data_IF_227561673863
#
_entry.id   IF_227561673863
#
_cell.length_a   1.000
_cell.length_b   1.000
_cell.length_c   1.000
_cell.angle_alpha   90.00
_cell.angle_beta   90.00
_cell.angle_gamma   90.00
#
_symmetry.space_group_name_H-M   'P 1'
#
loop_
_entity.id
_entity.type
_entity.pdbx_description
1 polymer ?
#
# COMPACT_ATOMS: atom_id res chain seq x y z
N UNK A 1 -8.72 -14.32 21.05
CA UNK A 1 -8.60 -13.85 19.87
C UNK A 1 -10.00 -13.11 19.68
N UNK A 2 -9.74 -11.65 19.40
CA UNK A 2 -11.42 -11.02 19.86
C UNK A 2 -12.29 -10.71 18.67
N UNK A 3 -12.07 -11.65 17.34
CA UNK A 3 -12.80 -11.31 16.17
C UNK A 3 -13.01 -13.11 15.62
N UNK A 4 -12.96 -13.67 16.92
CA UNK A 4 -13.60 -15.19 16.60
C UNK A 4 -13.39 -16.37 15.75
N UNK A 5 -12.79 -16.02 14.58
CA UNK A 5 -12.37 -16.85 13.91
C UNK A 5 -11.05 -16.54 12.82
N UNK A 6 -10.24 -17.14 12.28
CA UNK A 6 -9.26 -17.19 11.04
C UNK A 6 -10.24 -16.10 10.04
N UNK A 7 -10.82 -16.50 9.68
CA UNK A 7 -11.36 -16.36 8.32
C UNK A 7 -12.32 -14.67 8.22
N UNK A 8 -12.48 -14.50 9.23
CA UNK A 8 -12.55 -13.40 10.48
C UNK A 8 -11.60 -12.29 10.16
N UNK A 9 -10.46 -12.81 10.79
CA UNK A 9 -9.10 -11.50 10.67
C UNK A 9 -8.60 -11.66 9.28
N UNK A 10 -8.99 -12.81 8.42
CA UNK A 10 -7.97 -12.81 6.98
C UNK A 10 -9.62 -11.97 6.03
N UNK A 11 -10.79 -11.69 6.10
CA UNK A 11 -11.55 -10.75 5.52
C UNK A 11 -11.43 -9.35 6.13
N UNK A 12 -10.85 -9.26 7.42
CA UNK A 12 -10.36 -7.83 7.70
C UNK A 12 -9.19 -6.96 7.08
N UNK A 13 -8.30 -7.77 7.27
CA UNK A 13 -7.15 -7.67 6.65
C UNK A 13 -6.81 -7.16 5.46
N UNK A 14 -7.97 -8.05 4.44
CA UNK A 14 -8.58 -6.79 3.03
C UNK A 14 -8.79 -6.07 2.93
N UNK A 15 -9.71 -5.98 3.61
CA UNK A 15 -10.64 -4.46 4.05
C UNK A 15 -9.59 -3.62 3.94
N UNK A 16 -8.57 -3.78 4.93
CA UNK A 16 -7.92 -2.83 5.63
C UNK A 16 -6.67 -2.85 4.34
N UNK A 17 -6.69 -4.03 3.47
CA UNK A 17 -5.19 -3.43 2.37
C UNK A 17 -6.40 -2.90 1.50
N UNK A 18 -7.33 -2.87 1.09
CA UNK A 18 -7.77 -2.04 -0.17
C UNK A 18 -7.64 -0.84 0.46
N UNK A 19 -8.42 -0.57 1.41
CA UNK A 19 -7.98 0.69 2.28
C UNK A 19 -7.10 1.70 1.89
N UNK A 20 -5.69 1.46 2.16
CA UNK A 20 -4.85 1.56 2.37
C UNK A 20 -4.08 1.84 0.83
N UNK A 21 -4.68 0.58 -0.03
CA UNK A 21 -4.23 1.05 -1.88
C UNK A 21 -5.12 2.25 -2.16
N UNK A 22 -5.99 2.43 -1.78
CA UNK A 22 -7.23 3.21 -1.89
C UNK A 22 -6.24 4.69 -1.60
N UNK A 23 -5.83 4.95 -0.73
CA UNK A 23 -5.26 6.46 -0.07
C UNK A 23 -3.97 6.03 -1.02
N UNK A 24 -3.15 5.42 -0.97
CA UNK A 24 -1.71 5.90 -1.67
C UNK A 24 -2.04 6.27 -3.20
N UNK A 25 -2.88 5.33 -3.85
CA UNK A 25 -3.76 5.69 -5.12
C UNK A 25 -3.54 7.11 -5.57
N UNK A 26 -3.31 8.22 -5.30
CA UNK A 26 -3.77 9.65 -5.59
C UNK A 26 -1.94 10.17 -5.46
N UNK A 27 -1.48 9.44 -4.70
CA UNK A 27 0.34 9.45 -4.62
C UNK A 27 1.08 8.87 -6.01
N UNK A 28 -0.17 8.11 -6.64
CA UNK A 28 0.54 7.18 -7.65
C UNK A 28 1.63 5.89 -7.34
N UNK A 29 0.58 5.49 -5.73
CA UNK A 29 1.46 4.28 -5.70
C UNK A 29 0.15 2.69 -5.49
N UNK A 30 0.73 1.86 -5.90
CA UNK A 30 -0.18 0.98 -5.47
C UNK A 30 0.34 -0.20 -4.49
N UNK A 31 -0.51 -0.31 -3.44
CA UNK A 31 -0.26 -1.19 -2.36
C UNK A 31 -1.07 -2.45 -2.32
N UNK A 32 -0.29 -3.62 -3.15
CA UNK A 32 -0.65 -5.02 -2.79
C UNK A 32 -0.41 -6.04 -1.95
N UNK A 33 -1.59 -6.72 -1.48
CA UNK A 33 -1.11 -7.45 -0.25
C UNK A 33 -0.66 -9.21 -0.97
N UNK A 34 0.30 -9.33 -1.09
CA UNK A 34 1.21 -10.47 -1.75
C UNK A 34 1.19 -11.73 -0.42
N UNK A 35 1.04 -11.31 0.70
CA UNK A 35 1.24 -12.11 1.79
C UNK A 35 0.51 -11.61 3.20
N UNK A 36 -0.20 -12.97 3.46
CA UNK A 36 -0.26 -12.48 5.12
C UNK A 36 -0.42 -13.93 6.23
N UNK A 37 0.23 -13.38 6.83
CA UNK A 37 0.81 -14.18 8.02
C UNK A 37 0.09 -14.18 9.26
N UNK A 38 -1.02 -15.30 10.10
CA UNK A 38 -1.60 -14.83 11.29
C UNK A 38 -1.19 -16.09 12.39
N UNK A 39 -0.46 -15.19 13.41
CA UNK A 39 -0.07 -16.28 14.59
C UNK A 39 -1.23 -16.73 15.11
N UNK A 40 -1.83 -17.93 15.00
CA UNK A 40 -2.76 -18.44 16.20
C UNK A 40 -2.49 -19.51 16.93
N UNK A 41 -0.96 -19.72 16.67
CA UNK A 41 -0.43 -21.24 17.65
C UNK A 41 0.53 -19.88 18.96
N UNK A 42 1.24 -19.18 18.39
CA UNK A 42 1.89 -18.37 19.06
C UNK A 42 2.79 -17.73 19.29
N UNK A 43 3.15 -16.27 19.26
CA UNK A 43 3.85 -14.95 18.89
C UNK A 43 5.03 -15.62 18.37
N UNK A 44 5.69 -14.64 17.57
CA UNK A 44 6.86 -15.57 16.93
C UNK A 44 8.26 -14.31 17.43
N UNK A 45 7.76 -13.45 18.63
CA UNK A 45 8.18 -12.91 19.44
C UNK A 45 7.72 -12.59 20.59
N UNK A 46 8.13 -11.86 21.48
CA UNK A 46 7.25 -10.94 22.23
C UNK A 46 7.01 -9.79 22.55
N UNK A 47 5.88 -9.24 22.15
CA UNK A 47 4.86 -8.18 21.94
C UNK A 47 4.57 -7.61 22.94
N UNK A 48 5.47 -6.37 23.21
CA UNK A 48 5.52 -5.51 24.28
C UNK A 48 4.64 -4.31 24.42
N UNK A 49 3.95 -3.86 25.24
CA UNK A 49 3.23 -2.76 25.29
C UNK A 49 3.93 -1.21 24.76
N UNK A 50 5.34 -1.63 25.37
CA UNK A 50 6.14 -0.53 24.66
C UNK A 50 6.47 -0.61 23.06
N UNK A 51 5.73 -0.02 22.58
CA UNK A 51 6.18 0.54 21.06
C UNK A 51 7.41 0.20 20.32
N UNK A 52 8.21 0.50 20.72
CA UNK A 52 9.76 0.38 19.99
C UNK A 52 10.42 -0.43 20.29
N UNK A 53 10.05 -1.91 21.64
CA UNK A 53 10.47 -3.01 22.00
C UNK A 53 10.12 -3.98 20.95
N UNK A 54 8.48 -3.73 20.60
CA UNK A 54 7.70 -4.68 19.55
C UNK A 54 8.45 -4.66 18.60
N UNK A 55 8.65 -2.68 18.19
CA UNK A 55 9.28 -3.09 16.63
C UNK A 55 10.56 -3.65 16.66
N UNK A 56 11.43 -3.03 17.35
CA UNK A 56 12.52 -3.52 17.07
C UNK A 56 12.51 -5.23 16.43
N UNK A 57 11.89 -5.65 17.72
CA UNK A 57 12.22 -7.60 17.38
C UNK A 57 11.16 -7.59 15.95
N UNK A 58 9.78 -7.24 15.61
CA UNK A 58 9.07 -7.48 14.56
C UNK A 58 10.32 -7.14 13.15
N UNK A 59 11.15 -5.88 13.66
CA UNK A 59 11.91 -5.76 12.60
C UNK A 59 12.75 -7.05 12.30
N UNK A 60 13.44 -7.10 13.49
CA UNK A 60 14.87 -8.18 13.57
C UNK A 60 14.05 -10.14 12.88
N UNK A 61 12.94 -10.08 13.21
CA UNK A 61 12.08 -11.20 13.21
C UNK A 61 11.90 -11.31 11.34
N UNK A 62 11.44 -10.00 11.09
CA UNK A 62 10.89 -9.77 9.23
C UNK A 62 12.55 -10.28 8.72
N UNK A 63 13.66 -9.74 8.84
CA UNK A 63 14.98 -10.12 8.16
C UNK A 63 15.34 -11.54 8.41
N UNK A 64 15.15 -11.92 9.58
CA UNK A 64 15.67 -13.50 9.67
C UNK A 64 15.37 -14.49 9.29
N UNK A 65 13.52 -14.27 9.60
CA UNK A 65 12.62 -15.09 9.23
C UNK A 65 11.54 -15.10 8.01
N UNK A 66 11.49 -13.83 8.18
CA UNK A 66 10.38 -13.86 6.96
C UNK A 66 10.47 -13.69 6.01
N UNK A 67 12.03 -12.71 5.51
CA UNK A 67 12.23 -12.32 4.04
C UNK A 67 12.96 -13.88 3.21
N UNK A 68 13.52 -14.24 3.99
CA UNK A 68 14.48 -15.69 3.61
C UNK A 68 13.23 -16.75 3.13
N UNK A 69 12.00 -16.34 3.10
CA UNK A 69 10.64 -17.23 2.71
C UNK A 69 10.05 -16.93 2.12
N UNK A 70 9.79 -15.13 2.01
CA UNK A 70 9.00 -14.53 1.36
C UNK A 70 9.60 -12.90 1.06
N UNK A 71 9.50 -13.11 -0.25
CA UNK A 71 10.05 -11.71 -0.94
C UNK A 71 8.77 -10.85 -0.97
N UNK A 72 9.06 -9.56 -0.40
CA UNK A 72 8.16 -8.33 0.08
C UNK A 72 9.14 -6.80 0.46
N UNK A 73 8.50 -5.93 0.06
CA UNK A 73 8.85 -4.56 -0.06
C UNK A 73 8.90 -4.03 1.44
N UNK A 74 7.51 -4.29 2.10
CA UNK A 74 7.52 -4.02 3.46
C UNK A 74 6.47 -4.42 4.25
N UNK A 75 6.40 -4.95 5.12
CA UNK A 75 5.24 -5.47 5.93
C UNK A 75 5.16 -4.65 6.98
N UNK A 76 3.65 -4.99 7.56
CA UNK A 76 3.19 -4.45 8.87
C UNK A 76 2.90 -4.89 9.52
N UNK A 77 2.88 -4.94 10.89
CA UNK A 77 2.64 -6.20 12.10
C UNK A 77 1.75 -5.56 12.55
N UNK A 78 0.76 -6.09 12.58
CA UNK A 78 -0.95 -5.87 13.59
C UNK A 78 -1.14 -6.44 14.83
N UNK A 79 -0.98 -5.43 16.01
CA UNK A 79 -1.80 -6.10 17.60
C UNK A 79 -2.45 -6.03 18.02
N UNK A 80 -3.40 -6.79 18.57
CA UNK A 80 -4.36 -6.30 19.94
C UNK A 80 -3.92 -5.92 21.15
N UNK A 81 -2.46 -5.68 21.35
CA UNK A 81 -1.93 -5.23 22.46
C UNK A 81 -2.03 -3.97 22.57
N UNK A 82 -2.46 -3.44 23.63
CA UNK A 82 -2.49 -1.28 23.63
C UNK A 82 -1.17 -1.10 24.04
N UNK A 83 -0.82 -0.18 22.92
CA UNK A 83 0.67 0.22 23.26
C UNK A 83 0.75 1.70 24.42
N UNK A 84 1.39 1.92 24.95
CA UNK A 84 1.66 2.97 26.35
C UNK A 84 1.42 4.27 25.82
N UNK A 85 0.78 5.10 26.19
CA UNK A 85 0.59 6.44 26.10
C UNK A 85 -0.48 6.70 25.22
N UNK A 86 -0.75 7.20 23.78
CA UNK A 86 -1.67 7.39 22.70
C UNK A 86 -0.83 7.15 21.61
N UNK A 87 0.41 6.29 21.49
CA UNK A 87 0.66 5.91 20.53
C UNK A 87 0.17 4.15 20.06
N UNK A 88 -0.78 4.43 18.78
CA UNK A 88 -1.64 3.73 18.40
C UNK A 88 -1.00 2.72 16.73
N UNK A 89 0.22 3.52 16.84
CA UNK A 89 1.74 2.54 15.67
C UNK A 89 2.99 3.12 15.44
N UNK A 90 3.82 2.43 14.87
CA UNK A 90 5.11 3.54 14.99
C UNK A 90 5.92 2.33 13.70
N UNK A 91 6.48 3.30 13.45
CA UNK A 91 7.36 2.87 11.84
C UNK A 91 8.87 3.69 11.73
N UNK A 92 9.71 3.40 11.56
CA UNK A 92 11.19 4.18 11.51
C UNK A 92 11.08 5.03 9.95
N UNK A 93 11.36 6.29 10.07
CA UNK A 93 11.34 7.00 9.06
C UNK A 93 11.92 6.52 7.36
N UNK A 94 11.95 6.93 6.23
CA UNK A 94 12.88 6.76 5.25
C UNK A 94 13.41 4.98 5.07
N UNK A 95 12.12 4.14 5.74
CA UNK A 95 12.98 2.86 5.67
C UNK A 95 12.35 2.05 4.46
N UNK A 96 11.31 2.24 3.56
CA UNK A 96 11.08 1.68 2.76
C UNK A 96 12.30 1.28 1.27
N UNK A 97 12.09 -0.28 1.16
CA UNK A 97 13.05 -1.07 0.54
C UNK A 97 14.25 -1.43 1.28
N UNK A 98 14.51 -1.11 2.84
CA UNK A 98 15.51 -1.04 3.60
C UNK A 98 15.43 -2.31 4.25
N UNK A 99 16.06 -3.04 5.22
CA UNK A 99 15.86 -4.26 6.31
C UNK A 99 15.30 -3.51 7.03
N UNK A 100 15.12 -2.59 7.67
CA UNK A 100 13.97 -1.56 8.21
C UNK A 100 12.80 -1.55 7.67
N UNK A 101 12.15 -1.84 6.67
CA UNK A 101 10.98 -1.54 5.72
C UNK A 101 10.08 -2.72 6.90
N UNK A 102 8.85 -1.34 7.33
CA UNK A 102 8.17 -2.03 7.96
C UNK A 102 7.85 -1.31 9.07
N UNK A 103 6.65 -1.47 10.29
CA UNK A 103 6.43 -1.05 11.24
C UNK A 103 5.12 -2.04 12.12
N UNK A 104 4.78 -1.42 13.00
CA UNK A 104 4.10 -2.26 13.87
C UNK A 104 2.45 -1.28 14.45
N UNK A 105 1.31 -1.32 14.38
CA UNK A 105 0.16 -1.29 14.67
C UNK A 105 -0.72 -1.84 15.50
N UNK A 106 -0.92 -1.18 16.28
CA UNK A 106 -2.38 -1.79 17.27
C UNK A 106 -3.80 -1.19 16.12
N UNK A 107 -4.53 -2.59 16.20
CA UNK A 107 -5.79 -2.26 16.10
C UNK A 107 -6.93 -2.32 17.39
N UNK A 108 -6.70 -0.47 17.04
CA UNK A 108 -7.16 0.36 18.27
C UNK A 108 -9.18 0.48 17.82
N UNK A 109 -9.31 -0.17 17.11
CA UNK A 109 -10.99 0.12 16.79
C UNK A 109 -11.47 -0.83 15.81
N UNK A 110 -13.26 -1.00 15.97
CA UNK A 110 -13.34 -2.38 15.51
C UNK A 110 -13.82 -2.22 13.93
N UNK A 111 -13.79 -0.52 13.28
CA UNK A 111 -13.99 -0.03 12.24
C UNK A 111 -11.96 -0.29 11.37
N UNK A 112 -12.79 -1.26 10.25
CA UNK A 112 -11.31 -1.46 9.46
C UNK A 112 -10.19 -0.66 9.14
N UNK A 113 -11.03 0.47 8.81
CA UNK A 113 -10.60 1.86 8.57
C UNK A 113 -9.53 2.60 9.80
N UNK A 114 -9.49 2.14 10.80
CA UNK A 114 -8.75 2.94 12.34
C UNK A 114 -7.53 2.40 12.09
N UNK A 115 -7.42 1.17 11.92
CA UNK A 115 -6.25 0.23 11.34
C UNK A 115 -5.61 0.89 9.59
N UNK A 116 -6.28 1.02 8.94
CA UNK A 116 -6.06 1.22 7.92
C UNK A 116 -5.20 3.01 7.92
N UNK A 117 -5.93 3.71 8.44
CA UNK A 117 -4.90 4.46 8.70
C UNK A 117 -3.92 4.60 9.54
N UNK A 118 -3.91 3.95 10.24
CA UNK A 118 -2.79 3.87 10.98
C UNK A 118 -1.64 3.26 10.23
N UNK A 119 -1.91 1.91 9.61
CA UNK A 119 -1.06 1.51 8.87
C UNK A 119 -0.38 2.45 7.38
N UNK A 120 -1.57 3.12 6.77
CA UNK A 120 -1.05 3.74 5.70
C UNK A 120 0.06 5.30 6.77
N UNK A 121 -0.56 5.79 7.37
CA UNK A 121 0.34 6.58 7.87
C UNK A 121 1.91 6.11 8.41
N UNK A 122 1.77 4.63 8.68
CA UNK A 122 3.48 4.53 8.99
C UNK A 122 4.48 3.91 7.56
N UNK A 123 3.13 3.25 6.87
CA UNK A 123 3.58 3.06 5.67
C UNK A 123 4.56 4.59 5.21
N UNK A 124 3.51 5.69 5.47
CA UNK A 124 4.29 7.16 5.02
C UNK A 124 5.46 7.72 5.86
N UNK A 125 5.44 7.02 6.74
CA UNK A 125 6.87 7.27 7.73
C UNK A 125 7.98 6.40 6.88
N UNK A 126 7.68 5.13 6.33
CA UNK A 126 8.62 3.86 5.28
C UNK A 126 8.98 5.35 4.27
N UNK A 127 8.29 5.54 3.88
CA UNK A 127 7.92 6.55 2.57
C UNK A 127 8.89 8.04 2.94
N UNK A 128 9.32 8.29 3.73
CA UNK A 128 9.71 9.66 4.53
C UNK A 128 8.76 10.38 4.65
N UNK A 129 7.78 10.33 5.04
CA UNK A 129 7.03 10.82 5.60
C UNK A 129 6.80 11.81 6.98
N UNK A 130 7.03 12.94 7.22
CA UNK A 130 6.89 13.15 8.51
C UNK A 130 5.73 13.45 8.94
N UNK A 131 5.39 13.91 10.03
CA UNK A 131 4.31 14.74 10.62
C UNK A 131 3.83 15.80 9.83
N UNK A 132 2.57 16.17 10.04
CA UNK A 132 2.08 17.20 9.29
C UNK A 132 2.57 18.01 10.38
N UNK A 133 2.84 19.70 10.24
CA UNK A 133 2.66 21.34 10.71
C UNK A 133 1.60 21.93 10.02
N UNK A 134 1.43 22.75 10.62
CA UNK A 134 0.17 23.42 10.67
C UNK A 134 0.05 24.22 8.85
N UNK A 135 0.87 24.10 8.45
CA UNK A 135 1.26 24.90 7.23
C UNK A 135 1.19 24.00 5.84
N UNK A 136 0.53 22.34 6.52
CA UNK A 136 0.44 21.57 5.49
C UNK A 136 -1.18 21.19 5.26
N UNK A 137 -1.74 21.29 3.99
CA UNK A 137 -2.86 21.26 3.14
C UNK A 137 -3.48 20.11 2.79
N UNK A 138 -4.06 19.62 2.89
CA UNK A 138 -4.97 18.20 2.79
C UNK A 138 -6.04 18.37 1.58
N UNK A 139 -6.49 19.57 1.63
CA UNK A 139 -7.74 20.44 0.41
C UNK A 139 -8.75 20.00 0.30
N UNK A 140 -9.47 19.10 1.70
CA UNK A 140 -10.94 18.77 1.95
C UNK A 140 -11.13 18.08 3.28
N UNK A 141 -11.03 19.13 4.85
CA UNK A 141 -11.63 18.64 5.63
C UNK A 141 -12.40 19.02 5.85
N UNK A 142 -13.33 18.60 6.52
CA UNK A 142 -14.36 18.77 7.03
C UNK A 142 -14.33 18.99 8.61
N UNK A 143 -14.51 20.45 9.47
CA UNK A 143 -14.20 20.32 10.29
C UNK A 143 -13.70 19.39 11.78
N UNK A 144 -12.24 18.92 11.87
CA UNK A 144 -11.57 18.17 12.82
C UNK A 144 -11.16 16.74 12.01
N UNK A 145 -11.10 16.82 10.44
CA UNK A 145 -10.81 16.09 9.42
C UNK A 145 -8.90 16.43 9.38
N UNK A 146 -8.17 15.41 10.05
CA UNK A 146 -6.86 15.68 10.02
C UNK A 146 -6.41 14.98 8.07
N UNK A 147 -5.09 15.45 8.21
CA UNK A 147 -4.53 14.46 7.10
C UNK A 147 -3.86 13.25 7.55
N UNK A 148 -3.51 12.21 6.48
CA UNK A 148 -2.96 11.05 7.08
C UNK A 148 -2.36 11.42 7.90
N UNK A 149 -1.23 12.19 7.45
CA UNK A 149 0.33 12.48 8.15
C UNK A 149 -0.33 13.40 9.31
N UNK A 150 -1.18 13.50 10.02
CA UNK A 150 -1.66 14.06 11.13
C UNK A 150 -0.98 13.25 12.24
N UNK A 151 -0.39 14.30 13.57
CA UNK A 151 -0.19 13.68 14.97
C UNK A 151 -0.92 12.51 15.40
N UNK A 152 -2.25 13.18 15.62
CA UNK A 152 -3.17 12.37 16.15
C UNK A 152 -4.48 11.89 14.96
N UNK A 153 -5.18 10.77 15.41
CA UNK A 153 -5.96 10.31 14.78
C UNK A 153 -7.18 10.83 15.83
N UNK A 154 -8.03 11.51 14.81
CA UNK A 154 -9.23 12.21 14.61
C UNK A 154 -10.64 11.47 14.86
N UNK A 155 -11.74 11.60 15.45
CA UNK A 155 -12.76 10.94 14.95
C UNK A 155 -13.28 10.36 13.68
N UNK A 156 -12.62 11.16 12.59
CA UNK A 156 -12.92 10.89 11.19
C UNK A 156 -11.53 10.32 10.94
N UNK A 157 -11.64 9.28 9.80
CA UNK A 157 -10.38 8.46 9.63
C UNK A 157 -9.98 9.64 8.32
N UNK A 158 -9.29 10.01 7.72
CA UNK A 158 -8.26 10.71 7.26
C UNK A 158 -8.51 10.05 5.71
N UNK A 159 -8.65 10.64 4.65
CA UNK A 159 -8.69 10.12 3.18
C UNK A 159 -6.91 10.74 2.23
N UNK A 160 -6.28 11.66 2.55
CA UNK A 160 -5.79 12.29 2.01
C UNK A 160 -4.23 12.38 2.75
N UNK A 161 -3.25 12.27 1.60
CA UNK A 161 -2.03 12.84 2.46
C UNK A 161 -2.61 14.61 1.94
N UNK A 162 -1.30 15.33 2.55
CA UNK A 162 -1.15 16.53 2.89
C UNK A 162 -0.23 17.30 1.43
N UNK A 163 -0.20 18.02 1.30
CA UNK A 163 0.83 18.98 -0.12
C UNK A 163 2.34 18.80 0.88
N UNK A 164 2.65 18.98 1.86
CA UNK A 164 3.94 18.50 3.06
C UNK A 164 4.11 17.08 2.91
N UNK A 165 3.40 15.90 2.89
CA UNK A 165 3.23 14.61 2.62
C UNK A 165 4.08 14.28 1.24
N UNK A 166 3.43 14.84 0.57
CA UNK A 166 3.59 14.92 -1.34
C UNK A 166 5.07 15.47 -1.65
N UNK A 167 5.72 15.94 -1.20
CA UNK A 167 6.81 17.30 -1.23
C UNK A 167 8.08 16.22 -0.22
N UNK A 168 7.77 15.48 0.84
CA UNK A 168 8.58 14.74 1.25
C UNK A 168 8.89 13.26 0.21
N UNK A 169 7.93 12.25 -0.10
CA UNK A 169 7.90 11.42 -0.57
C UNK A 169 8.32 12.10 -2.26
N UNK A 170 8.59 12.90 -2.71
CA UNK A 170 9.21 13.13 -3.99
C UNK A 170 11.09 13.31 -3.53
N UNK A 171 10.53 14.11 -2.60
CA UNK A 171 12.04 13.84 -1.88
C UNK A 171 13.05 12.32 -1.74
N UNK A 172 12.43 11.43 -1.07
CA UNK A 172 12.82 10.15 -0.48
C UNK A 172 12.50 9.79 -1.88
N UNK A 173 12.06 9.77 -3.24
CA UNK A 173 12.12 9.17 -4.35
C UNK A 173 13.35 9.38 -5.26
N UNK A 174 13.79 10.35 -4.83
CA UNK A 174 14.88 11.16 -5.82
C UNK A 174 15.79 10.61 -5.11
N UNK A 175 15.89 10.35 -3.39
CA UNK A 175 17.32 10.29 -2.78
C UNK A 175 17.73 8.74 -2.22
N UNK A 176 17.05 7.88 -2.20
CA UNK A 176 16.94 6.66 -2.13
C UNK A 176 17.06 5.74 -2.93
N UNK A 177 17.41 4.35 -2.71
CA UNK A 177 16.59 3.23 -3.55
C UNK A 177 15.63 2.48 -3.86
N UNK A 178 14.82 2.98 -4.25
CA UNK A 178 13.59 2.72 -4.52
C UNK A 178 12.85 1.92 -5.65
N UNK A 179 14.48 1.03 -6.10
CA UNK A 179 13.94 -0.26 -7.09
C UNK A 179 13.69 -1.26 -6.63
N UNK A 180 13.17 -1.81 -5.31
CA UNK A 180 12.19 -2.64 -4.74
C UNK A 180 10.47 -2.38 -5.38
N UNK A 181 10.19 -1.12 -5.43
CA UNK A 181 9.12 -0.45 -5.40
C UNK A 181 8.69 -0.67 -7.49
N UNK A 182 9.81 -1.12 -8.17
CA UNK A 182 9.11 -0.55 -9.68
C UNK A 182 8.91 -2.01 -9.98
N UNK A 183 8.81 -2.87 -9.40
CA UNK A 183 8.24 -4.24 -10.00
C UNK A 183 6.69 -4.61 -9.88
N UNK A 184 6.22 -5.36 -10.45
CA UNK A 184 4.58 -5.31 -10.30
C UNK A 184 4.45 -6.98 -9.63
N UNK A 185 4.03 -7.45 -8.11
CA UNK A 185 4.05 -8.70 -7.71
C UNK A 185 3.14 -9.57 -8.72
N UNK A 186 3.66 -10.99 -9.03
CA UNK A 186 2.97 -12.00 -9.46
C UNK A 186 1.16 -11.85 -9.10
N UNK A 187 0.59 -12.03 -9.97
CA UNK A 187 -0.82 -12.48 -9.58
C UNK A 187 -1.30 -13.23 -8.35
N UNK A 188 -0.41 -14.68 -9.31
CA UNK A 188 -0.67 -15.62 -8.00
C UNK A 188 -0.40 -15.53 -6.72
N UNK A 189 0.40 -14.47 -6.13
CA UNK A 189 1.19 -13.82 -5.02
C UNK A 189 0.10 -12.99 -4.02
N UNK A 190 -1.30 -12.72 -4.91
CA UNK A 190 -1.86 -11.86 -3.76
C UNK A 190 -3.11 -12.53 -3.31
N UNK A 191 -3.36 -12.25 -1.91
CA UNK A 191 -4.30 -12.30 -1.30
C UNK A 191 -5.03 -11.95 -1.10
N UNK A 192 -6.67 -12.20 -1.25
CA UNK A 192 -7.91 -12.45 -1.07
C UNK A 192 -8.35 -12.82 -2.37
N UNK A 193 -8.07 -12.81 -3.47
CA UNK A 193 -8.55 -12.97 -4.61
C UNK A 193 -9.12 -11.89 -5.46
N UNK A 194 -9.66 -11.93 -6.74
CA UNK A 194 -9.86 -10.98 -7.39
C UNK A 194 -11.28 -9.58 -6.88
N UNK A 195 -10.39 -8.35 -6.89
CA UNK A 195 -11.61 -6.98 -6.41
C UNK A 195 -11.27 -6.63 -7.43
N UNK A 196 -12.47 -6.42 -8.55
CA UNK A 196 -12.75 -5.37 -9.27
C UNK A 196 -13.46 -4.04 -8.89
N UNK A 197 -12.68 -2.87 -9.26
CA UNK A 197 -12.31 -1.38 -9.09
C UNK A 197 -10.95 -1.11 -8.05
N UNK A 198 -10.34 -2.45 -7.05
CA UNK A 198 -9.45 -1.85 -7.01
C UNK A 198 -7.97 -1.41 -7.20
N UNK A 199 -7.99 -1.09 -9.12
CA UNK A 199 -7.20 -0.94 -10.01
C UNK A 199 -6.13 -1.81 -10.09
N UNK A 200 -6.31 -2.60 -9.69
CA UNK A 200 -4.79 -3.82 -9.87
C UNK A 200 -5.65 -5.19 -10.87
N UNK A 201 -4.68 -5.24 -11.86
CA UNK A 201 -5.53 -6.12 -12.96
C UNK A 201 -5.51 -7.54 -12.13
N UNK A 202 -5.96 -8.59 -11.66
CA UNK A 202 -6.08 -9.75 -11.02
C UNK A 202 -6.28 -10.83 -11.69
N UNK A 203 -6.47 -11.66 -11.35
CA UNK A 203 -6.72 -13.30 -12.20
C UNK A 203 -8.55 -13.14 -12.00
N UNK A 204 -8.43 -13.01 -13.62
CA UNK A 204 -9.87 -13.19 -14.21
C UNK A 204 -10.44 -11.91 -14.94
N UNK A 205 -9.75 -10.89 -14.24
CA UNK A 205 -9.75 -9.39 -15.55
C UNK A 205 -8.90 -9.84 -16.26
N UNK A 206 -9.51 -8.36 -17.29
CA UNK A 206 -8.85 -7.96 -18.35
C UNK A 206 -8.31 -6.69 -18.50
N UNK A 207 -9.16 -5.73 -17.32
CA UNK A 207 -8.50 -4.47 -16.98
C UNK A 207 -9.09 -3.80 -15.79
N UNK A 208 -8.33 -2.96 -14.90
CA UNK A 208 -9.15 -2.57 -13.82
C UNK A 208 -8.52 -1.22 -13.62
N UNK A 209 -9.45 -0.19 -13.68
CA UNK A 209 -9.29 0.96 -13.71
C UNK A 209 -9.71 2.05 -12.96
N UNK A 210 -10.40 1.26 -11.59
CA UNK A 210 -10.69 1.57 -10.47
C UNK A 210 -12.10 1.89 -10.17
N UNK A 211 -12.45 2.29 -9.66
CA UNK A 211 -14.04 2.21 -9.18
C UNK A 211 -15.17 2.88 -10.05
N UNK A 212 -16.31 2.76 -10.57
CA UNK A 212 -16.96 3.87 -11.58
C UNK A 212 -16.86 5.13 -11.92
N UNK A 213 -16.30 5.78 -10.50
CA UNK A 213 -16.09 7.13 -10.67
C UNK A 213 -15.30 7.74 -10.44
N UNK A 214 -13.99 6.68 -10.41
CA UNK A 214 -12.56 7.51 -10.37
C UNK A 214 -12.33 6.87 -11.61
N UNK A 215 -12.83 5.87 -12.85
CA UNK A 215 -11.94 4.97 -13.99
C UNK A 215 -12.37 6.27 -15.47
N UNK A 216 -11.40 6.45 -15.65
CA UNK A 216 -10.89 7.57 -16.85
C UNK A 216 -11.05 6.56 -17.83
N UNK A 217 -10.18 5.36 -17.89
CA UNK A 217 -9.81 4.91 -18.75
C UNK A 217 -11.13 4.25 -19.91
N UNK A 218 -11.29 4.88 -21.00
CA UNK A 218 -12.77 3.93 -21.84
C UNK A 218 -12.56 2.49 -22.76
N UNK A 219 -10.88 2.03 -22.73
CA UNK A 219 -11.05 0.78 -22.93
C UNK A 219 -11.38 -0.35 -22.05
N UNK A 220 -11.73 0.20 -20.91
CA UNK A 220 -12.46 -0.62 -19.31
C UNK A 220 -13.31 -0.11 -19.12
N UNK A 221 -14.67 -1.29 -18.66
CA UNK A 221 -15.58 -1.29 -18.50
C UNK A 221 -15.26 -1.51 -16.66
N UNK A 222 -15.67 -0.39 -15.72
CA UNK A 222 -15.25 -0.06 -14.46
C UNK A 222 -16.04 -1.19 -13.30
N UNK A 223 -17.40 -1.74 -14.16
CA UNK A 223 -18.41 -2.55 -13.50
C UNK A 223 -18.01 -3.85 -13.55
N UNK A 224 -17.26 -4.16 -14.90
CA UNK A 224 -16.89 -5.70 -15.11
C UNK A 224 -15.32 -6.14 -14.82
N UNK A 225 -14.92 -5.05 -14.91
CA UNK A 225 -13.23 -5.32 -15.11
C UNK A 225 -12.79 -5.70 -16.12
N UNK A 226 -13.61 -6.00 -17.25
CA UNK A 226 -13.47 -6.26 -18.76
C UNK A 226 -13.14 -4.97 -20.00
N UNK A 227 -12.59 -5.56 -20.67
CA UNK A 227 -12.56 -4.56 -22.27
C UNK A 227 -14.02 -4.07 -22.26
N UNK A 228 -13.71 -2.69 -22.63
CA UNK A 228 -15.05 -2.49 -24.03
C UNK A 228 -14.82 -3.17 -25.03
N UNK A 229 -16.03 -3.60 -25.66
CA UNK A 229 -16.21 -3.64 -26.86
C UNK A 229 -15.36 -2.72 -27.86
N UNK A 230 -14.71 -3.78 -28.81
CA UNK A 230 -14.00 -3.37 -30.14
C UNK A 230 -11.90 -2.86 -28.97
N UNK A 231 -12.06 -3.45 -28.00
CA UNK A 231 -10.67 -3.04 -27.43
C UNK A 231 -10.04 -4.18 -27.16
N UNK A 232 -8.44 -4.27 -27.44
CA UNK A 232 -7.41 -5.14 -27.12
C UNK A 232 -6.94 -5.26 -25.74
N UNK A 233 -7.10 -3.90 -25.26
CA UNK A 233 -5.84 -3.50 -24.69
C UNK A 233 -6.56 -2.32 -23.62
N UNK A 234 -6.26 -2.39 -22.54
CA UNK A 234 -6.15 -1.15 -21.66
C UNK A 234 -5.35 -0.36 -20.80
N UNK A 235 -4.19 -1.16 -20.58
CA UNK A 235 -3.27 -0.97 -19.73
C UNK A 235 -1.99 -1.28 -20.34
N UNK A 236 -0.47 -0.61 -20.14
CA UNK A 236 1.07 -1.46 -20.34
C UNK A 236 1.43 -0.23 -21.61
N UNK A 237 2.54 -0.08 -21.81
CA UNK A 237 3.53 0.59 -22.62
C UNK A 237 3.16 0.64 -23.94
N UNK A 238 2.81 -1.08 -24.14
CA UNK A 238 2.58 -1.82 -25.27
C UNK A 238 0.72 -1.08 -25.98
N UNK A 239 0.09 -0.65 -25.46
CA UNK A 239 -1.34 -0.29 -25.46
C UNK A 239 -1.64 1.37 -26.13
N UNK A 240 -2.20 1.47 -26.90
CA UNK A 240 -2.24 2.81 -27.42
C UNK A 240 -3.66 3.01 -28.09
N UNK A 241 -4.72 3.82 -27.56
CA UNK A 241 -5.97 4.39 -27.81
C UNK A 241 -6.83 2.32 -28.12
N UNK A 242 -6.35 1.91 -27.01
CA UNK A 242 -7.27 0.26 -26.85
C UNK A 242 -6.60 -0.44 -27.56
N UNK A 243 -5.75 -0.08 -28.78
CA UNK A 243 -5.15 -1.23 -29.84
C UNK A 243 -4.17 -1.42 -28.68
N UNK A 244 -3.66 -2.69 -29.73
CA UNK A 244 -1.94 -3.23 -29.15
C UNK A 244 -1.15 -2.26 -30.35
N UNK A 245 0.11 -1.88 -29.61
CA UNK A 245 1.25 -1.41 -30.66
C UNK A 245 1.57 -2.49 -31.24
N UNK A 246 1.85 -2.29 -32.94
CA UNK A 246 2.19 -2.53 -34.04
C UNK A 246 3.74 -3.58 -33.27
N UNK A 247 3.86 -4.88 -33.95
CA UNK A 247 5.25 -5.44 -33.33
C UNK A 247 6.70 -4.86 -33.58
N UNK A 248 7.44 -4.71 -33.13
CA UNK A 248 8.48 -3.63 -33.30
C UNK A 248 8.29 -1.94 -33.10
N UNK A 249 7.67 -1.79 -32.43
CA UNK A 249 6.79 -1.14 -31.95
C UNK A 249 7.50 -0.39 -30.61
N UNK A 250 8.39 0.96 -30.66
CA UNK A 250 9.33 0.77 -29.00
C UNK A 250 7.88 1.48 -27.85
N UNK A 251 8.19 0.74 -27.00
CA UNK A 251 7.92 1.02 -26.27
C UNK A 251 8.04 1.86 -24.77
N UNK A 252 9.34 1.07 -24.37
CA UNK A 252 10.30 2.21 -23.89
C UNK A 252 11.61 2.74 -24.15
N UNK A 253 11.77 4.29 -23.94
CA UNK A 253 13.46 4.53 -24.63
C UNK A 253 14.31 4.21 -23.67
N UNK A 254 15.42 4.43 -24.18
CA UNK A 254 16.99 4.36 -23.34
C UNK A 254 17.02 5.42 -22.44
N UNK A 255 17.19 5.00 -20.91
CA UNK A 255 16.69 5.94 -19.79
C UNK A 255 18.55 6.42 -19.64
N UNK A 256 19.32 5.61 -20.50
CA UNK A 256 21.24 6.29 -20.08
C UNK A 256 21.84 5.38 -21.24
N UNK A 257 23.54 5.55 -21.25
CA UNK A 257 24.22 4.52 -22.34
C UNK A 257 24.00 3.41 -22.02
N UNK A 258 24.08 2.81 -21.10
CA UNK A 258 24.00 1.30 -20.01
C UNK A 258 22.35 1.15 -20.50
N UNK A 259 21.20 1.53 -20.92
CA UNK A 259 20.03 1.29 -20.83
C UNK A 259 19.42 0.65 -22.54
N UNK A 260 19.07 -0.54 -22.53
CA UNK A 260 18.39 -0.68 -23.99
C UNK A 260 17.26 -0.19 -24.24
N UNK A 261 16.45 0.15 -25.12
CA UNK A 261 15.31 0.17 -25.51
C UNK A 261 14.61 -1.51 -25.56
N UNK A 262 13.22 -1.03 -25.28
CA UNK A 262 12.45 -2.38 -25.55
C UNK A 262 11.49 -1.81 -26.14
N UNK A 263 11.02 -3.19 -27.13
CA UNK A 263 9.93 -3.18 -28.26
C UNK A 263 8.60 -4.10 -27.64
N UNK A 264 7.30 -3.66 -28.27
CA UNK A 264 6.52 -4.81 -28.35
C UNK A 264 6.51 -5.43 -29.26
#
# INVERSE_FOLDING_TARGET
NNYGSLEKIKMRMLEVANHVNKVYRPLNIRVMLVGLEIWNDQDRFVVSSVPEDTLDRFLKWRQTDLLPRKKHDNAQFVTGVNFQGSTVGLAPLNAMCFSSSGAVNEDHNDNPLGIATTIAHEMGHNLGMSHDTANCDCGKTQPGQNCIMGKSIGHVFPEFFSSCSKMALETFLQNYDVRCLLNVPNENDLVGGPVCGNAIVEKGEECDCGTLQACENTCCNATTCRLTEGSECAHGECCNQCKLKQAGGLCRPTAHDCDLEEYC
#
